data_IF_762810535421
#
_entry.id   IF_762810535421
#
_cell.length_a   1.000
_cell.length_b   1.000
_cell.length_c   1.000
_cell.angle_alpha   90.00
_cell.angle_beta   90.00
_cell.angle_gamma   90.00
#
_symmetry.space_group_name_H-M   'P 1'
#
loop_
_entity.id
_entity.type
_entity.pdbx_description
1 polymer ?
#
# COMPACT_ATOMS: atom_id res chain seq x y z
N UNK A 1 48.51 -26.12 -6.18
CA UNK A 1 47.62 -26.56 -4.92
C UNK A 1 46.32 -25.66 -5.50
N UNK A 2 45.19 -26.46 -5.10
CA UNK A 2 43.54 -26.15 -5.69
C UNK A 2 43.36 -25.85 -4.58
N UNK A 3 43.11 -24.39 -4.44
CA UNK A 3 42.72 -23.96 -3.04
C UNK A 3 40.98 -24.59 -3.08
N UNK A 4 40.26 -25.08 -2.98
CA UNK A 4 38.82 -25.13 -2.69
C UNK A 4 38.03 -23.65 -1.73
N UNK A 5 37.28 -22.92 -2.60
CA UNK A 5 36.76 -22.02 -1.95
C UNK A 5 36.00 -22.50 -0.94
N UNK A 6 35.77 -21.74 0.24
CA UNK A 6 35.25 -21.68 1.00
C UNK A 6 33.53 -21.83 0.92
N UNK A 7 33.19 -23.13 1.72
CA UNK A 7 31.30 -23.10 1.09
C UNK A 7 30.71 -21.89 1.66
N UNK A 8 29.80 -21.75 0.93
CA UNK A 8 29.04 -20.30 0.91
C UNK A 8 28.20 -20.41 2.64
N UNK A 9 28.28 -19.51 3.10
CA UNK A 9 27.06 -19.84 4.42
C UNK A 9 25.55 -20.39 3.93
N UNK A 10 25.14 -20.90 4.81
CA UNK A 10 23.63 -21.72 4.55
C UNK A 10 22.53 -20.60 4.37
N UNK A 11 22.95 -19.36 4.59
CA UNK A 11 22.08 -18.17 4.24
C UNK A 11 21.78 -18.22 2.92
N UNK A 12 22.96 -18.32 1.97
CA UNK A 12 22.84 -18.12 1.18
C UNK A 12 22.90 -19.94 -0.27
N UNK A 13 22.85 -20.71 0.66
CA UNK A 13 22.78 -22.21 -0.07
C UNK A 13 21.68 -22.76 0.37
N UNK A 14 20.61 -22.82 1.89
CA UNK A 14 19.63 -23.24 2.19
C UNK A 14 18.29 -22.76 1.36
N UNK A 15 17.44 -23.74 0.94
CA UNK A 15 16.09 -23.55 -0.02
C UNK A 15 15.60 -22.04 0.98
N UNK A 16 15.03 -21.54 -0.25
CA UNK A 16 13.61 -20.54 -0.15
C UNK A 16 12.41 -20.98 -0.27
N UNK A 17 11.72 -20.19 0.02
CA UNK A 17 10.11 -20.94 -0.86
C UNK A 17 10.11 -21.17 -2.25
N UNK A 18 10.82 -20.95 -2.80
CA UNK A 18 10.93 -20.91 -4.42
C UNK A 18 11.59 -22.26 -5.04
N UNK A 19 12.36 -22.92 -3.72
CA UNK A 19 13.44 -24.23 -3.91
C UNK A 19 12.27 -25.17 -3.70
N UNK A 20 10.91 -25.40 -2.77
CA UNK A 20 10.29 -26.01 -2.21
C UNK A 20 8.98 -26.21 -3.28
N UNK A 21 8.76 -27.84 -3.77
CA UNK A 21 7.02 -27.50 -4.13
C UNK A 21 6.04 -26.86 -3.37
N UNK A 22 5.19 -26.69 -3.39
CA UNK A 22 3.63 -26.43 -2.37
C UNK A 22 3.34 -27.71 -2.24
N UNK A 23 3.35 -28.23 -0.60
CA UNK A 23 2.51 -29.54 0.16
C UNK A 23 1.93 -30.17 -1.45
N UNK A 24 1.20 -29.42 -2.52
CA UNK A 24 0.84 -29.75 -3.44
C UNK A 24 1.03 -29.95 -4.36
N UNK A 25 1.62 -31.01 -5.16
CA UNK A 25 2.30 -31.22 -6.32
C UNK A 25 1.66 -30.78 -7.75
N UNK A 26 2.36 -29.38 -8.13
CA UNK A 26 2.02 -28.76 -8.88
C UNK A 26 1.34 -27.32 -9.03
N UNK A 27 1.34 -26.76 -7.61
CA UNK A 27 0.99 -26.06 -7.01
C UNK A 27 2.47 -24.40 -7.14
N UNK A 28 2.11 -23.09 -7.08
CA UNK A 28 3.32 -21.98 -6.97
C UNK A 28 3.51 -22.19 -5.56
N UNK A 29 4.67 -22.03 -5.52
CA UNK A 29 4.98 -21.54 -4.13
C UNK A 29 4.03 -20.54 -3.28
N UNK A 30 4.11 -20.45 -2.18
CA UNK A 30 2.95 -19.35 -0.76
C UNK A 30 3.98 -18.54 -1.50
N UNK A 31 3.12 -17.14 -0.78
CA UNK A 31 3.64 -15.56 -1.10
C UNK A 31 4.67 -15.52 0.22
N UNK A 32 6.14 -15.12 -0.07
CA UNK A 32 7.09 -15.30 1.01
C UNK A 32 6.52 -13.41 1.75
N UNK A 33 7.57 -13.37 2.78
CA UNK A 33 7.06 -12.48 3.88
C UNK A 33 7.12 -11.00 2.71
N UNK A 34 7.83 -10.77 2.14
CA UNK A 34 7.44 -9.44 1.27
C UNK A 34 6.64 -8.98 0.47
N UNK A 35 6.16 -10.36 -0.37
CA UNK A 35 4.75 -9.88 -0.68
C UNK A 35 3.37 -9.45 0.28
N UNK A 36 3.24 -10.44 1.30
CA UNK A 36 2.44 -10.08 2.61
C UNK A 36 2.72 -8.84 2.97
N UNK A 37 3.40 -7.95 3.23
CA UNK A 37 3.74 -6.32 3.80
C UNK A 37 3.92 -5.81 2.86
N UNK A 38 4.18 -6.20 1.16
CA UNK A 38 4.31 -5.17 0.57
C UNK A 38 2.63 -4.70 0.05
N UNK A 39 2.05 -5.76 0.24
CA UNK A 39 0.26 -5.56 0.32
C UNK A 39 -0.37 -4.87 1.01
N UNK A 40 -0.28 -5.04 2.27
CA UNK A 40 -0.32 -4.44 3.59
C UNK A 40 0.24 -3.09 3.50
N UNK A 41 1.32 -2.36 2.49
CA UNK A 41 1.36 -0.95 2.33
C UNK A 41 0.06 -0.50 1.24
N UNK A 42 0.09 -1.38 0.21
CA UNK A 42 -0.59 -0.77 -0.69
C UNK A 42 -2.06 -0.52 -0.63
N UNK A 43 -2.40 -1.74 0.48
CA UNK A 43 -3.71 -1.61 0.72
C UNK A 43 -4.09 -0.17 1.90
N UNK A 44 -3.80 -0.25 2.73
CA UNK A 44 -3.07 0.94 3.90
C UNK A 44 -3.23 2.38 3.29
N UNK A 45 -2.28 2.58 2.23
CA UNK A 45 -2.68 4.08 1.60
C UNK A 45 -3.10 4.10 0.43
N UNK A 46 -3.37 3.24 -0.27
CA UNK A 46 -4.78 3.26 -0.99
C UNK A 46 -5.96 4.26 -0.99
N UNK A 47 -5.62 5.88 -0.70
CA UNK A 47 -6.41 6.71 -0.46
C UNK A 47 -7.02 7.48 -1.33
N UNK A 48 -7.71 7.06 -2.42
CA UNK A 48 -7.99 8.01 -3.67
C UNK A 48 -9.35 8.98 -3.05
N UNK A 49 -9.18 10.22 -3.21
CA UNK A 49 -10.32 11.08 -2.52
C UNK A 49 -11.45 11.21 -3.61
N UNK A 50 -11.41 10.87 -4.72
CA UNK A 50 -12.69 10.98 -5.51
C UNK A 50 -13.28 9.60 -5.45
N UNK A 51 -13.36 8.74 -4.38
CA UNK A 51 -14.23 7.36 -4.28
C UNK A 51 -14.34 7.54 -3.40
N UNK A 52 -15.61 6.87 -2.38
CA UNK A 52 -16.01 6.31 -1.03
C UNK A 52 -15.23 5.75 -1.10
N UNK A 53 -14.37 4.73 -0.01
CA UNK A 53 -13.98 3.95 0.69
C UNK A 53 -15.27 2.78 1.07
N UNK A 54 -16.37 2.60 0.96
CA UNK A 54 -17.06 1.74 0.75
C UNK A 54 -17.69 0.87 -0.76
N UNK A 55 -17.02 1.77 -1.89
CA UNK A 55 -16.93 1.41 -2.82
C UNK A 55 -15.94 1.10 -3.70
N UNK A 56 -15.14 0.75 -2.72
CA UNK A 56 -13.28 0.40 -3.77
C UNK A 56 -13.65 -1.21 -2.95
N UNK A 57 -13.48 -2.48 -3.84
CA UNK A 57 -12.68 -3.49 -2.98
C UNK A 57 -11.04 -3.41 -3.16
N UNK A 58 -10.40 -3.43 -2.40
CA UNK A 58 -9.15 -4.31 -2.13
C UNK A 58 -8.91 -5.58 -2.02
N UNK A 59 -7.96 -5.85 -2.99
CA UNK A 59 -8.02 -7.24 -2.08
C UNK A 59 -6.43 -7.78 -2.94
N UNK A 60 -5.80 -8.71 -2.19
CA UNK A 60 -4.56 -9.45 -2.01
C UNK A 60 -4.66 -10.91 -1.88
N UNK A 61 -3.70 -11.89 -2.85
CA UNK A 61 -3.63 -13.58 -2.63
C UNK A 61 -5.49 -13.72 -3.02
N UNK A 62 -6.28 -13.15 -2.87
CA UNK A 62 -7.65 -13.58 -3.54
C UNK A 62 -8.03 -13.94 -4.92
N UNK A 63 -8.37 -15.12 -4.48
CA UNK A 63 -8.73 -16.12 -6.25
C UNK A 63 -9.45 -15.45 -7.18
N UNK A 64 -9.10 -14.72 -8.21
CA UNK A 64 -9.68 -14.33 -9.43
C UNK A 64 -10.24 -15.13 -10.35
N UNK A 65 -11.62 -15.40 -10.21
CA UNK A 65 -12.39 -16.22 -11.39
C UNK A 65 -12.30 -15.19 -12.68
N UNK A 66 -12.62 -15.79 -13.67
CA UNK A 66 -12.64 -15.41 -15.10
C UNK A 66 -13.06 -15.63 -16.12
N UNK A 67 -13.30 -17.05 -15.73
CA UNK A 67 -14.38 -18.02 -16.90
C UNK A 67 -15.24 -18.80 -16.32
N UNK A 68 -16.96 -18.98 -16.79
CA UNK A 68 -18.12 -19.01 -15.93
C UNK A 68 -17.71 -21.12 -16.59
N UNK A 69 -17.29 -20.88 -17.88
CA UNK A 69 -17.00 -22.15 -18.63
C UNK A 69 -15.97 -23.21 -18.10
N UNK A 70 -15.15 -22.45 -17.67
CA UNK A 70 -14.19 -22.85 -16.65
C UNK A 70 -14.06 -22.66 -15.31
N UNK A 71 -14.84 -23.50 -14.52
CA UNK A 71 -14.87 -22.62 -13.35
C UNK A 71 -13.53 -22.97 -11.92
N UNK A 72 -12.73 -24.01 -12.57
CA UNK A 72 -11.66 -24.35 -11.91
C UNK A 72 -10.36 -23.56 -12.37
N UNK A 73 -10.34 -22.50 -13.68
CA UNK A 73 -9.17 -21.41 -13.76
C UNK A 73 -9.48 -20.10 -13.13
N UNK A 74 -8.38 -19.82 -12.59
CA UNK A 74 -8.60 -18.49 -11.44
C UNK A 74 -7.08 -18.33 -12.03
N UNK A 75 -7.15 -16.93 -11.14
CA UNK A 75 -5.57 -16.50 -11.29
C UNK A 75 -5.68 -15.94 -9.93
N UNK A 76 -4.42 -15.86 -9.24
CA UNK A 76 -4.41 -15.28 -7.81
C UNK A 76 -3.28 -13.80 -7.60
N UNK A 77 -4.00 -12.46 -8.20
CA UNK A 77 -3.26 -11.36 -8.15
C UNK A 77 -2.16 -11.31 -6.86
N UNK A 78 -1.11 -10.73 -6.62
CA UNK A 78 -0.21 -10.25 -5.16
C UNK A 78 -1.83 -9.04 -4.54
N UNK A 79 -1.82 -8.09 -5.56
CA UNK A 79 -2.80 -7.02 -5.18
C UNK A 79 -3.82 -6.87 -6.18
N UNK A 80 -4.96 -6.26 -6.36
CA UNK A 80 -6.03 -5.88 -6.98
C UNK A 80 -6.98 -5.41 -6.70
N UNK A 81 -7.13 -4.09 -7.69
CA UNK A 81 -8.48 -3.29 -7.08
C UNK A 81 -9.44 -3.31 -7.83
N UNK A 82 -10.77 -3.31 -7.33
CA UNK A 82 -12.14 -2.97 -8.15
C UNK A 82 -12.91 -1.82 -7.82
N UNK A 83 -13.16 -0.98 -8.67
CA UNK A 83 -13.69 0.02 -8.32
C UNK A 83 -15.66 0.02 -8.42
N UNK A 84 -16.37 0.70 -7.87
CA UNK A 84 -17.92 0.43 -8.30
C UNK A 84 -18.45 -0.03 -7.29
N UNK A 85 -17.59 -0.98 -5.97
CA UNK A 85 -18.40 -2.06 -5.74
C UNK A 85 -18.60 -2.03 -4.10
N UNK A 86 -19.26 -2.40 -3.78
CA UNK A 86 -19.65 -2.73 -2.13
C UNK A 86 -18.70 -3.43 -1.67
N UNK A 87 -18.27 -2.57 -0.47
CA UNK A 87 -17.67 -3.68 0.56
C UNK A 87 -18.58 -4.71 1.47
N UNK A 88 -17.86 -5.39 2.14
CA UNK A 88 -18.31 -6.06 3.16
C UNK A 88 -18.82 -5.80 4.44
N UNK A 89 -19.95 -5.13 4.79
CA UNK A 89 -20.36 -4.70 6.32
C UNK A 89 -20.54 -6.04 7.51
N UNK A 90 -20.13 -7.14 6.91
CA UNK A 90 -20.27 -7.90 8.45
C UNK A 90 -19.16 -9.08 7.76
N UNK A 91 -18.60 -9.31 9.14
CA UNK A 91 -16.85 -10.44 8.89
C UNK A 91 -17.68 -11.85 7.89
N UNK A 92 -18.97 -12.82 8.28
CA UNK A 92 -19.41 -13.77 7.56
C UNK A 92 -20.09 -13.66 5.90
N UNK A 93 -20.12 -11.94 5.62
CA UNK A 93 -20.17 -12.13 3.75
C UNK A 93 -18.88 -11.44 3.43
N UNK A 94 -17.84 -11.46 3.80
CA UNK A 94 -16.04 -11.29 3.19
C UNK A 94 -16.23 -12.43 2.32
N UNK A 95 -15.84 -12.11 1.08
CA UNK A 95 -15.31 -12.68 0.00
C UNK A 95 -14.31 -13.75 0.18
N UNK A 96 -14.72 -14.94 0.02
CA UNK A 96 -13.63 -16.22 -0.28
C UNK A 96 -12.95 -16.07 -1.51
N UNK A 97 -13.70 -15.58 -2.70
CA UNK A 97 -13.01 -15.05 -3.97
C UNK A 97 -13.46 -14.29 -4.25
N UNK A 98 -13.09 -13.85 -5.57
CA UNK A 98 -13.79 -12.66 -6.40
C UNK A 98 -14.28 -13.26 -7.89
N UNK A 99 -15.71 -13.56 -7.87
CA UNK A 99 -15.83 -14.22 -9.17
C UNK A 99 -16.69 -13.09 -10.06
N UNK A 100 -15.75 -12.88 -10.93
CA UNK A 100 -16.26 -11.91 -11.87
C UNK A 100 -18.23 -12.15 -12.81
N UNK A 101 -18.44 -13.15 -12.78
CA UNK A 101 -19.77 -13.52 -13.61
C UNK A 101 -20.75 -13.38 -12.08
N UNK A 102 -20.19 -13.36 -11.31
CA UNK A 102 -20.98 -13.28 -9.91
C UNK A 102 -21.49 -11.73 -9.77
N UNK A 103 -20.28 -10.96 -9.78
CA UNK A 103 -19.81 -9.47 -9.05
C UNK A 103 -20.55 -8.56 -10.52
N UNK A 104 -19.90 -8.96 -11.42
CA UNK A 104 -20.36 -8.10 -12.80
C UNK A 104 -19.76 -7.00 -12.93
N UNK A 105 -18.16 -7.01 -12.14
CA UNK A 105 -17.39 -5.63 -12.26
C UNK A 105 -16.08 -6.29 -12.28
N UNK A 106 -15.10 -6.03 -13.66
CA UNK A 106 -13.59 -6.55 -13.99
C UNK A 106 -12.73 -5.47 -12.91
N UNK A 107 -11.81 -5.99 -12.21
CA UNK A 107 -10.75 -5.27 -11.49
C UNK A 107 -10.18 -3.78 -12.59
N UNK A 108 -9.81 -2.50 -11.71
CA UNK A 108 -9.36 -1.59 -12.51
C UNK A 108 -8.12 -1.92 -12.29
N UNK A 109 -7.28 -1.79 -11.06
CA UNK A 109 -5.81 -2.36 -11.59
C UNK A 109 -5.13 -3.66 -10.88
N UNK A 110 -4.52 -4.30 -11.56
CA UNK A 110 -3.90 -5.92 -10.67
C UNK A 110 -2.30 -4.82 -10.53
N UNK A 111 -2.01 -5.39 -9.62
CA UNK A 111 0.04 -5.45 -9.13
C UNK A 111 0.52 -6.63 -8.86
N UNK A 112 1.32 -7.09 -9.47
CA UNK A 112 1.94 -8.48 -9.78
C UNK A 112 3.44 -8.12 -8.81
N UNK A 113 4.28 -8.74 -7.69
CA UNK A 113 5.41 -8.59 -7.35
C UNK A 113 6.33 -9.68 -7.50
N UNK A 114 7.39 -9.21 -8.49
CA UNK A 114 7.96 -10.49 -8.76
C UNK A 114 9.02 -11.06 -8.20
N UNK A 115 8.72 -12.45 -8.23
CA UNK A 115 9.78 -13.31 -7.98
C UNK A 115 11.18 -14.05 -8.59
N UNK A 116 11.72 -14.80 -8.17
CA UNK A 116 13.01 -14.87 -9.20
C UNK A 116 12.42 -15.63 -10.09
N UNK A 117 12.80 -15.67 -11.05
CA UNK A 117 12.28 -16.31 -12.15
C UNK A 117 10.94 -16.59 -13.32
N UNK A 118 9.88 -15.58 -12.75
CA UNK A 118 8.71 -15.31 -13.00
C UNK A 118 8.38 -13.83 -13.78
N UNK A 119 9.39 -12.88 -13.99
CA UNK A 119 9.67 -12.04 -15.21
C UNK A 119 9.19 -12.60 -16.62
N UNK A 120 9.67 -13.39 -16.82
CA UNK A 120 8.87 -13.90 -18.44
C UNK A 120 7.21 -14.17 -18.70
N UNK A 121 6.57 -14.78 -17.44
CA UNK A 121 5.27 -14.52 -17.11
C UNK A 121 4.63 -13.81 -16.98
N UNK A 122 4.69 -13.03 -16.12
CA UNK A 122 4.37 -11.48 -15.49
C UNK A 122 4.58 -10.23 -16.66
N UNK A 123 5.40 -10.68 -17.56
CA UNK A 123 5.96 -9.44 -18.60
C UNK A 123 4.85 -10.43 -19.98
N UNK A 124 4.11 -11.27 -19.70
CA UNK A 124 3.59 -11.72 -21.07
C UNK A 124 4.87 -12.62 -22.46
N UNK A 125 5.95 -12.90 -21.64
CA UNK A 125 6.82 -13.30 -22.52
C UNK A 125 6.28 -14.92 -22.80
N UNK A 126 6.32 -15.48 -21.66
CA UNK A 126 5.74 -17.20 -22.24
C UNK A 126 4.34 -17.40 -22.86
N UNK A 127 4.86 -18.48 -24.04
CA UNK A 127 3.71 -18.78 -24.52
C UNK A 127 2.48 -19.58 -23.70
N UNK A 128 1.53 -19.62 -23.85
CA UNK A 128 0.44 -21.03 -23.35
C UNK A 128 0.53 -22.08 -23.83
N UNK A 129 0.74 -23.10 -22.96
CA UNK A 129 0.73 -24.36 -23.03
C UNK A 129 -0.23 -24.80 -23.57
N UNK A 130 -0.39 -26.04 -24.81
CA UNK A 130 -1.79 -26.32 -24.75
C UNK A 130 -2.77 -27.79 -23.55
N UNK A 131 -3.72 -27.65 -23.76
CA UNK A 131 -4.71 -27.44 -22.49
C UNK A 131 -4.20 -26.87 -21.14
N UNK A 132 -3.26 -25.86 -20.96
CA UNK A 132 -3.21 -25.11 -20.21
C UNK A 132 -3.91 -24.20 -19.74
N UNK A 133 -4.19 -23.43 -18.80
CA UNK A 133 -5.07 -22.23 -18.53
C UNK A 133 -4.51 -21.12 -19.08
N UNK A 134 -4.84 -19.69 -19.62
CA UNK A 134 -4.37 -18.79 -19.86
C UNK A 134 -3.54 -18.26 -18.92
N UNK A 135 -2.12 -17.60 -19.65
CA UNK A 135 -1.48 -17.04 -18.77
C UNK A 135 -2.10 -15.51 -17.92
N UNK A 136 -1.12 -14.68 -17.10
CA UNK A 136 -1.90 -14.00 -16.28
C UNK A 136 -1.87 -13.01 -17.17
N UNK A 137 -1.05 -12.57 -18.16
CA UNK A 137 -1.09 -11.32 -19.35
C UNK A 137 -1.98 -11.31 -20.10
N UNK A 138 -2.60 -12.59 -20.61
CA UNK A 138 -3.57 -12.93 -21.52
C UNK A 138 -5.03 -12.84 -20.38
N UNK A 139 -4.99 -13.18 -19.55
CA UNK A 139 -6.71 -13.13 -18.73
C UNK A 139 -6.45 -11.47 -18.46
N UNK A 140 -5.23 -10.66 -17.98
CA UNK A 140 -5.62 -9.47 -17.65
C UNK A 140 -5.58 -8.50 -18.89
N UNK A 141 -5.34 -8.93 -20.02
CA UNK A 141 -4.96 -7.80 -21.09
C UNK A 141 -6.89 -8.67 -22.06
N UNK A 142 -6.59 -9.58 -22.29
CA UNK A 142 -7.54 -9.85 -23.50
C UNK A 142 -8.75 -10.16 -23.14
N UNK A 143 -8.87 -11.31 -21.39
CA UNK A 143 -10.26 -11.19 -21.15
C UNK A 143 -10.80 -10.79 -20.30
N UNK A 144 -9.77 -10.12 -19.00
CA UNK A 144 -10.53 -9.00 -18.02
C UNK A 144 -10.99 -7.97 -18.63
N UNK A 145 -9.60 -7.42 -19.44
CA UNK A 145 -9.20 -6.09 -20.06
C UNK A 145 -9.19 -4.98 -18.91
N UNK A 146 -8.26 -5.14 -18.25
CA UNK A 146 -8.00 -4.44 -16.56
C UNK A 146 -7.01 -3.52 -16.89
N UNK A 147 -7.80 -2.07 -16.79
CA UNK A 147 -6.76 -0.94 -17.09
C UNK A 147 -5.75 -0.70 -17.33
N UNK A 148 -5.36 -1.20 -16.20
CA UNK A 148 -3.55 -0.42 -15.38
C UNK A 148 -3.47 -1.71 -15.15
N UNK A 149 -2.05 -2.61 -15.42
CA UNK A 149 -1.09 -3.45 -14.88
C UNK A 149 -0.04 -3.46 -14.69
N UNK A 150 0.68 -3.48 -13.53
CA UNK A 150 1.78 -3.19 -12.62
C UNK A 150 2.66 -4.24 -12.02
N UNK A 151 3.99 -4.05 -12.56
CA UNK A 151 4.67 -5.58 -12.09
C UNK A 151 5.91 -4.39 -10.99
N UNK A 152 5.75 -5.03 -10.21
CA UNK A 152 7.42 -4.49 -8.97
C UNK A 152 8.34 -5.66 -8.93
N UNK A 153 9.55 -4.94 -9.39
CA UNK A 153 10.77 -6.05 -8.96
C UNK A 153 11.84 -5.85 -7.68
N UNK A 154 11.67 -6.07 -6.58
CA UNK A 154 12.35 -5.68 -5.62
C UNK A 154 14.24 -6.20 -5.43
N UNK A 155 14.14 -6.54 -6.39
CA UNK A 155 15.93 -6.72 -6.05
C UNK A 155 16.29 -6.03 -7.48
N UNK A 156 15.54 -6.41 -8.56
CA UNK A 156 16.40 -5.28 -10.11
C UNK A 156 15.77 -3.43 -9.79
N UNK A 157 14.86 -3.23 -8.68
CA UNK A 157 14.10 -2.07 -7.96
C UNK A 157 13.86 -1.28 -8.86
N UNK A 158 13.32 -2.10 -9.80
CA UNK A 158 12.52 -1.47 -11.45
C UNK A 158 10.70 -1.38 -11.33
N UNK A 159 9.63 -0.47 -11.53
CA UNK A 159 8.70 -0.32 -11.43
C UNK A 159 8.41 -0.35 -12.98
N UNK A 160 7.49 -1.31 -13.50
CA UNK A 160 7.13 -1.21 -14.85
C UNK A 160 5.30 -0.77 -14.73
N UNK A 161 4.52 -0.31 -15.66
CA UNK A 161 3.46 -0.12 -15.64
C UNK A 161 2.72 -0.32 -17.23
N UNK A 162 1.96 -0.62 -17.09
CA UNK A 162 1.06 -0.88 -18.85
C UNK A 162 -0.50 -0.62 -18.44
N UNK A 163 -0.75 0.40 -19.20
CA UNK A 163 -2.10 0.70 -19.66
C UNK A 163 -2.61 -0.05 -20.80
N UNK A 164 -3.74 -0.67 -20.66
CA UNK A 164 -4.72 -0.55 -21.97
C UNK A 164 -5.14 -0.07 -22.78
N UNK A 165 -4.58 -0.06 -24.15
CA UNK A 165 -5.00 1.23 -25.09
C UNK A 165 -5.86 0.07 -26.40
N UNK A 166 -6.66 0.65 -26.58
CA UNK A 166 -7.68 -0.55 -27.53
C UNK A 166 -7.42 -1.95 -27.09
N UNK A 167 -6.78 -2.63 -27.80
CA UNK A 167 -7.13 -4.67 -27.43
C UNK A 167 -5.57 -4.83 -26.32
N UNK A 168 -4.27 -3.88 -26.40
CA UNK A 168 -3.18 -4.75 -26.04
C UNK A 168 -3.04 -3.23 -25.33
N UNK A 169 -1.92 -4.14 -23.79
CA UNK A 169 -0.92 -3.03 -23.00
C UNK A 169 0.24 -2.65 -23.55
N UNK A 170 0.15 -1.14 -23.27
CA UNK A 170 1.34 -0.39 -23.62
C UNK A 170 2.46 0.26 -22.47
N UNK A 171 3.17 -0.04 -22.58
CA UNK A 171 4.06 0.27 -21.65
C UNK A 171 3.95 1.95 -21.01
N UNK A 172 3.86 2.01 -20.14
CA UNK A 172 3.80 3.95 -19.30
C UNK A 172 5.64 3.99 -18.80
N UNK A 173 6.05 5.28 -19.91
CA UNK A 173 7.10 5.43 -19.40
C UNK A 173 7.01 5.69 -17.82
N UNK A 174 7.79 5.78 -16.81
CA UNK A 174 7.90 6.12 -15.52
C UNK A 174 8.88 7.17 -15.02
N UNK A 175 9.08 8.22 -15.43
CA UNK A 175 9.82 9.04 -14.76
C UNK A 175 10.49 9.01 -13.34
N UNK A 176 11.42 9.23 -13.17
CA UNK A 176 11.45 8.71 -11.11
C UNK A 176 10.88 7.35 -10.56
N UNK A 177 10.46 6.51 -10.94
CA UNK A 177 9.85 5.40 -11.04
C UNK A 177 8.25 5.33 -9.85
N UNK A 178 7.95 6.67 -10.74
CA UNK A 178 6.90 7.42 -10.72
C UNK A 178 5.35 6.95 -11.55
N UNK A 179 4.22 6.57 -11.73
CA UNK A 179 3.29 6.66 -12.04
C UNK A 179 1.91 7.30 -11.64
N UNK A 180 1.13 8.42 -12.65
CA UNK A 180 -0.06 9.14 -11.78
C UNK A 180 -1.23 8.03 -12.83
N UNK A 181 -2.45 8.10 -11.90
CA UNK A 181 -3.54 7.52 -12.32
C UNK A 181 -4.73 8.63 -12.19
N UNK A 182 -5.06 9.06 -13.54
CA UNK A 182 -5.75 10.22 -13.53
C UNK A 182 -7.14 10.27 -12.99
N UNK A 183 -7.56 8.75 -13.20
CA UNK A 183 -8.73 8.54 -12.43
C UNK A 183 -9.53 7.85 -11.23
N UNK A 184 -8.22 8.14 -10.58
CA UNK A 184 -8.15 7.92 -9.02
C UNK A 184 -7.44 8.97 -8.14
N UNK A 185 -6.95 10.21 -8.63
CA UNK A 185 -6.28 11.22 -8.30
C UNK A 185 -5.34 11.03 -7.22
N UNK A 186 -4.80 9.80 -7.64
CA UNK A 186 -3.37 9.25 -6.92
C UNK A 186 -2.64 8.77 -7.43
N UNK A 187 -0.66 8.71 -7.53
CA UNK A 187 -0.19 7.86 -7.92
C UNK A 187 0.81 6.74 -7.32
N UNK A 188 1.11 6.49 -8.01
CA UNK A 188 2.04 4.73 -7.16
C UNK A 188 3.70 5.25 -7.69
N UNK A 189 4.20 4.56 -6.82
CA UNK A 189 5.79 4.57 -6.84
C UNK A 189 6.53 4.09 -6.50
N UNK A 190 7.92 4.07 -6.76
CA UNK A 190 8.92 3.49 -5.37
C UNK A 190 9.29 4.86 -4.39
N UNK A 191 9.15 4.15 -2.98
CA UNK A 191 9.13 5.27 -1.88
C UNK A 191 10.30 4.18 -1.19
N UNK A 192 11.55 5.13 -0.83
CA UNK A 192 12.56 4.47 0.38
C UNK A 192 12.59 5.09 1.72
N UNK A 193 12.01 4.38 2.14
CA UNK A 193 11.79 4.14 3.60
C UNK A 193 11.74 2.98 4.55
N UNK A 194 11.15 2.92 6.06
CA UNK A 194 10.79 2.05 6.94
C UNK A 194 9.34 1.71 6.95
N UNK A 195 9.03 0.55 6.44
CA UNK A 195 7.50 0.23 7.03
C UNK A 195 7.39 -1.43 7.53
N UNK A 196 6.79 -1.53 8.91
CA UNK A 196 6.74 -2.80 9.60
C UNK A 196 8.05 -3.16 10.29
N UNK A 197 8.80 -1.81 10.08
CA UNK A 197 10.72 -1.98 10.75
C UNK A 197 11.54 -2.58 9.88
N UNK A 198 10.81 -2.56 8.63
CA UNK A 198 11.79 -3.45 7.46
C UNK A 198 11.81 -2.02 6.60
N UNK A 199 13.42 -2.04 6.67
CA UNK A 199 13.77 -0.50 5.45
C UNK A 199 14.16 -0.85 4.04
N UNK A 200 13.49 -0.55 3.19
CA UNK A 200 13.87 -1.06 1.73
C UNK A 200 12.99 0.59 0.99
N UNK A 201 13.28 -0.25 -0.61
CA UNK A 201 12.37 0.53 -1.62
C UNK A 201 10.71 -0.18 -1.46
N UNK A 202 9.93 0.25 -1.34
CA UNK A 202 8.55 0.10 -1.28
C UNK A 202 7.66 0.44 -2.29
N UNK A 203 6.65 -0.09 -2.84
CA UNK A 203 5.97 0.08 -3.71
C UNK A 203 4.62 1.23 -2.73
N UNK A 204 4.33 2.42 -3.34
CA UNK A 204 3.56 3.14 -2.36
C UNK A 204 2.66 4.21 -2.63
N UNK A 205 1.53 4.55 -2.56
CA UNK A 205 0.84 5.37 -3.00
C UNK A 205 1.26 6.70 -2.65
N UNK A 206 0.88 8.01 -3.90
CA UNK A 206 1.12 9.44 -3.02
C UNK A 206 -0.41 10.06 -3.74
N UNK A 207 -0.24 11.17 -3.59
CA UNK A 207 -1.37 12.17 -4.06
C UNK A 207 -0.90 13.96 -4.04
N UNK A 208 -1.26 14.63 -4.31
CA UNK A 208 -0.89 15.99 -5.08
C UNK A 208 -0.09 16.53 -3.74
N UNK A 209 -0.56 16.31 -2.41
CA UNK A 209 0.50 16.48 -1.37
C UNK A 209 1.90 15.88 -1.00
N UNK A 210 2.05 14.75 -1.13
CA UNK A 210 3.19 13.31 -1.32
C UNK A 210 2.97 12.54 -0.59
N UNK A 211 3.70 11.37 -0.11
CA UNK A 211 3.18 9.99 0.05
C UNK A 211 2.05 9.99 0.64
N UNK A 212 0.91 8.99 0.51
CA UNK A 212 -0.13 9.14 1.32
C UNK A 212 0.39 8.26 2.69
N UNK A 213 0.05 8.60 3.86
CA UNK A 213 0.05 8.54 5.31
C UNK A 213 -0.21 7.13 5.50
N UNK A 214 0.51 6.24 6.31
CA UNK A 214 0.45 4.99 6.67
C UNK A 214 -0.15 5.33 8.23
N UNK A 215 -0.77 4.88 9.00
CA UNK A 215 -1.86 4.59 10.10
C UNK A 215 -0.88 5.06 11.62
N UNK A 216 0.12 4.68 11.09
CA UNK A 216 1.86 4.85 12.13
C UNK A 216 2.22 6.20 11.95
N UNK A 217 2.41 6.27 11.00
CA UNK A 217 3.54 8.05 10.51
C UNK A 217 1.69 9.18 11.25
N UNK A 218 0.12 8.72 10.24
CA UNK A 218 -0.16 9.79 11.01
C UNK A 218 -0.61 9.37 12.64
N UNK A 219 -0.22 8.55 13.22
CA UNK A 219 -0.75 8.27 14.94
C UNK A 219 0.03 9.03 15.22
N UNK A 220 1.71 9.25 14.36
CA UNK A 220 2.90 9.88 15.46
C UNK A 220 2.87 11.51 14.62
N UNK A 221 2.53 11.52 13.48
CA UNK A 221 1.73 13.21 13.14
C UNK A 221 0.84 13.85 14.85
N UNK A 222 -0.63 13.20 14.70
CA UNK A 222 -1.38 13.34 15.94
C UNK A 222 -0.88 13.41 17.01
N UNK A 223 0.17 12.26 17.44
CA UNK A 223 0.69 12.71 18.84
C UNK A 223 1.65 13.79 19.15
N UNK A 224 2.62 14.13 17.86
CA UNK A 224 3.92 15.60 18.11
C UNK A 224 2.51 16.69 17.87
N UNK A 225 1.72 16.66 16.99
CA UNK A 225 0.27 17.96 17.61
C UNK A 225 0.11 18.03 18.89
N UNK A 226 -0.38 16.97 19.62
CA UNK A 226 -0.93 16.95 20.73
C UNK A 226 -0.03 17.51 21.80
N UNK A 227 1.11 16.87 21.92
CA UNK A 227 2.53 17.16 22.41
C UNK A 227 2.43 18.67 22.54
N UNK A 228 2.55 19.59 21.32
CA UNK A 228 2.65 20.68 20.95
C UNK A 228 1.89 21.77 21.35
N UNK A 229 0.91 21.14 21.50
CA UNK A 229 -0.43 21.93 21.99
C UNK A 229 -0.60 22.18 23.60
N UNK A 230 -0.53 20.93 24.11
CA UNK A 230 0.14 20.78 25.33
C UNK A 230 0.72 21.72 25.93
N UNK A 231 2.35 21.64 25.18
CA UNK A 231 3.22 22.47 25.61
C UNK A 231 2.83 23.97 25.29
N UNK A 232 2.11 24.38 24.42
CA UNK A 232 1.56 25.65 24.95
C UNK A 232 0.66 26.46 25.31
N UNK A 233 -0.31 25.10 25.60
CA UNK A 233 -1.16 25.26 26.78
C UNK A 233 -0.99 25.64 28.28
N UNK A 234 0.35 24.82 28.41
CA UNK A 234 1.38 25.07 29.48
C UNK A 234 1.81 26.64 29.64
N UNK A 235 2.50 26.75 28.75
CA UNK A 235 3.33 27.58 28.32
C UNK A 235 1.88 29.26 28.90
N UNK A 236 0.94 29.36 28.67
CA UNK A 236 0.30 30.11 28.84
C UNK A 236 -0.48 30.16 30.19
N UNK A 237 -1.02 29.14 30.25
CA UNK A 237 -1.00 28.64 31.89
C UNK A 237 0.24 29.63 32.80
N UNK A 238 1.15 29.39 33.02
CA UNK A 238 2.38 29.55 33.46
C UNK A 238 2.68 31.19 32.87
N UNK A 239 2.19 31.72 32.22
CA UNK A 239 2.02 33.14 31.80
C UNK A 239 1.05 34.11 32.88
N UNK A 240 -0.34 33.55 32.43
CA UNK A 240 -1.67 34.04 33.02
C UNK A 240 -1.39 33.72 34.89
N UNK A 241 -0.74 32.73 35.20
CA UNK A 241 -0.72 32.75 36.36
C UNK A 241 0.70 33.86 36.84
N UNK A 242 1.43 33.87 36.51
CA UNK A 242 2.64 35.00 36.23
C UNK A 242 2.23 36.21 36.53
N UNK A 243 1.48 36.40 35.56
CA UNK A 243 0.41 37.80 35.30
C UNK A 243 0.07 38.15 36.49
N UNK A 244 -0.83 36.95 37.09
CA UNK A 244 -2.10 36.91 38.17
C UNK A 244 -1.23 37.33 39.57
N UNK A 245 0.13 36.89 39.79
CA UNK A 245 0.76 36.76 40.90
C UNK A 245 1.32 38.32 40.95
N UNK A 246 1.81 39.24 40.12
CA UNK A 246 2.30 40.22 39.83
C UNK A 246 0.86 41.42 39.92
N UNK A 247 -0.43 41.29 39.23
CA UNK A 247 -1.26 41.83 39.69
C UNK A 247 -1.49 41.94 41.26
N UNK A 248 -1.79 40.69 41.55
CA UNK A 248 -2.07 40.39 43.43
C UNK A 248 -0.89 41.40 44.22
N UNK A 249 0.47 41.10 44.11
CA UNK A 249 1.67 41.52 44.81
C UNK A 249 1.16 43.26 44.74
N UNK A 250 1.16 43.80 43.07
CA UNK A 250 1.05 45.40 42.92
C UNK A 250 -0.31 45.69 43.87
N UNK A 251 -1.56 45.35 43.55
CA UNK A 251 -2.86 45.41 44.43
C UNK A 251 -2.44 45.58 46.11
N UNK A 252 -1.49 44.59 46.68
CA UNK A 252 -1.39 44.29 47.83
C UNK A 252 -0.55 45.77 48.57
N UNK A 253 0.50 45.99 47.41
CA UNK A 253 1.26 47.32 47.53
C UNK A 253 0.40 48.51 47.10
N UNK A 254 -0.38 48.79 46.55
CA UNK A 254 -1.05 49.69 46.11
C UNK A 254 -1.83 50.09 47.43
N UNK A 255 -2.55 48.56 48.58
CA UNK A 255 -3.23 49.01 49.66
C UNK A 255 -2.14 49.41 50.41
N UNK A 256 -1.25 48.93 50.56
CA UNK A 256 -0.10 49.40 51.82
C UNK A 256 0.02 50.75 51.31
N UNK A 257 -0.13 51.23 50.31
CA UNK A 257 0.03 52.94 50.04
C UNK A 257 -1.02 53.68 50.31
N UNK A 258 -2.31 53.13 50.69
CA UNK A 258 -3.76 53.55 51.31
C UNK A 258 -4.23 53.76 50.05
N UNK A 259 -3.95 53.30 48.49
CA UNK A 259 -4.60 53.59 47.26
C UNK A 259 -5.48 52.09 47.27
N UNK A 260 -6.88 52.61 47.11
CA UNK A 260 -7.66 51.29 46.67
C UNK A 260 -7.53 51.00 45.50
N UNK A 261 -7.02 49.55 44.69
CA UNK A 261 -7.12 49.44 43.89
C UNK A 261 -8.17 49.18 42.52
N UNK A 262 -8.46 49.00 43.44
CA UNK A 262 -10.65 48.68 42.52
C UNK A 262 -11.26 50.42 41.89
N UNK A 263 -10.36 51.00 42.36
CA UNK A 263 -10.91 52.89 42.81
C UNK A 263 -10.34 53.34 41.11
N UNK A 264 -9.23 52.26 40.56
CA UNK A 264 -8.10 53.01 39.19
C UNK A 264 -8.64 52.04 38.32
N UNK A 265 -10.07 51.15 38.16
CA UNK A 265 -10.58 50.61 37.02
C UNK A 265 -11.13 51.64 35.76
#
# INVERSE_FOLDING_TARGET
MYQPDPPRPPQETMPTMYDLPSELVGESGLPDEFHCIQADLLSETCQPPNYSSEEILVASDLNLYYDPRHTLWYKRPDWYMVLGIPNADRQQDLRLSYVIWQEGVDPFLVVELLSPGTEQEDLGQTLREVNKPPTKWEVYEQILRIPYYIVYDRYENYLRAFRLNGTRYEAIPLPENRFWLQELELGLGLWQGTYQKTTGLWLRWYNTTGWVLTLAEKAEQERQRAEQERQRAEQERQRAEQERQRAERLAEYLRSQGIDPDSLS
#
